data_IF_333689232549
#
_entry.id   IF_333689232549
#
_cell.length_a   1.000
_cell.length_b   1.000
_cell.length_c   1.000
_cell.angle_alpha   90.00
_cell.angle_beta   90.00
_cell.angle_gamma   90.00
#
_symmetry.space_group_name_H-M   'P 1'
#
loop_
_entity.id
_entity.type
_entity.pdbx_description
1 polymer ?
#
# COMPACT_ATOMS: atom_id res chain seq x y z
N UNK A 1 7.31 -9.48 -11.22
CA UNK A 1 8.14 -8.74 -10.00
C UNK A 1 7.06 -9.40 -8.71
N UNK A 2 8.51 -9.69 -7.82
CA UNK A 2 8.77 -10.48 -6.67
C UNK A 2 8.38 -9.63 -5.61
N UNK A 3 7.71 -9.74 -4.45
CA UNK A 3 7.26 -8.95 -3.40
C UNK A 3 9.15 -9.40 -1.98
N UNK A 4 9.75 -8.24 -1.75
CA UNK A 4 10.93 -8.46 -0.95
C UNK A 4 10.86 -8.25 0.35
N UNK A 5 9.78 -7.32 1.01
CA UNK A 5 9.15 -7.10 1.95
C UNK A 5 8.09 -6.08 1.93
N UNK A 6 6.79 -6.45 2.79
CA UNK A 6 5.80 -5.73 3.39
C UNK A 6 5.29 -5.34 4.10
N UNK A 7 5.13 -4.39 4.89
CA UNK A 7 4.74 -3.44 6.27
C UNK A 7 2.73 -3.20 5.70
N UNK A 8 2.54 -3.35 6.95
CA UNK A 8 1.46 -3.12 6.81
C UNK A 8 0.45 -2.39 8.22
N UNK A 9 0.68 -1.22 8.48
CA UNK A 9 -0.07 -0.62 10.28
C UNK A 9 -1.57 -0.44 9.55
N UNK A 10 -2.34 -1.03 10.50
CA UNK A 10 -3.71 -1.10 10.74
C UNK A 10 -3.64 0.03 11.88
N UNK A 11 -4.58 1.33 11.52
CA UNK A 11 -4.92 2.42 12.29
C UNK A 11 -6.44 2.40 12.77
N UNK A 12 -7.65 1.73 12.38
CA UNK A 12 -8.84 1.52 12.65
C UNK A 12 -9.12 -0.11 12.16
N UNK A 13 -10.26 -0.17 12.42
CA UNK A 13 -11.12 -1.91 12.68
C UNK A 13 -11.63 -1.32 11.32
N UNK A 14 -11.63 -2.01 9.81
CA UNK A 14 -12.81 -2.13 8.64
C UNK A 14 -13.94 -3.07 9.14
N UNK A 15 -14.76 -1.67 8.44
CA UNK A 15 -16.48 -2.35 8.62
C UNK A 15 -16.88 -2.45 7.39
N UNK A 16 -17.91 -3.21 7.47
CA UNK A 16 -18.75 -4.06 5.97
C UNK A 16 -18.89 -3.06 4.92
N UNK A 17 -18.58 -2.88 3.84
CA UNK A 17 -18.51 -2.05 3.01
C UNK A 17 -17.37 -2.09 1.59
N UNK A 18 -17.36 -0.84 1.26
CA UNK A 18 -16.24 -0.74 0.39
C UNK A 18 -15.31 0.37 0.67
N UNK A 19 -14.03 -0.64 0.04
CA UNK A 19 -12.62 -0.20 1.18
C UNK A 19 -11.52 0.50 -0.65
N UNK A 20 -11.59 1.26 -0.44
CA UNK A 20 -10.25 2.18 -1.67
C UNK A 20 -8.74 1.82 -1.18
N UNK A 21 -7.92 1.62 -2.04
CA UNK A 21 -6.65 1.90 -1.87
C UNK A 21 -5.76 2.69 -3.03
N UNK A 22 -4.78 3.82 -2.84
CA UNK A 22 -4.09 4.28 -3.68
C UNK A 22 -2.65 4.30 -3.30
N UNK A 23 -2.13 3.87 -4.19
CA UNK A 23 -0.63 3.61 -4.06
C UNK A 23 0.31 4.24 -5.13
N UNK A 24 1.53 4.34 -4.20
CA UNK A 24 2.29 5.18 -5.56
C UNK A 24 3.46 4.76 -5.31
N UNK A 25 4.48 4.78 -6.68
CA UNK A 25 5.94 4.78 -6.35
C UNK A 25 6.77 5.78 -5.75
N UNK A 26 7.08 4.90 -4.65
CA UNK A 26 8.37 6.46 -3.92
C UNK A 26 9.84 6.23 -4.37
N UNK A 27 9.97 5.07 -5.31
CA UNK A 27 11.20 5.26 -5.94
C UNK A 27 11.19 3.50 -6.82
N UNK A 28 11.55 3.68 -7.83
CA UNK A 28 11.91 3.04 -9.11
C UNK A 28 13.22 2.74 -9.25
N UNK A 29 14.24 1.66 -8.47
CA UNK A 29 15.34 2.09 -9.07
C UNK A 29 15.94 0.70 -9.95
N UNK A 30 16.77 0.47 -9.93
CA UNK A 30 17.32 -0.90 -11.19
C UNK A 30 16.94 -2.28 -10.95
N UNK A 31 16.76 -2.36 -9.82
CA UNK A 31 16.81 -4.01 -9.07
C UNK A 31 15.45 -3.82 -8.07
N UNK A 32 15.12 -2.97 -7.95
CA UNK A 32 14.12 -2.59 -6.80
C UNK A 32 13.07 -1.60 -6.64
N UNK A 33 11.63 -1.73 -6.75
CA UNK A 33 10.63 -0.58 -6.61
C UNK A 33 10.01 -0.81 -5.04
N UNK A 34 10.13 0.46 -4.25
CA UNK A 34 9.25 1.05 -3.61
C UNK A 34 8.22 1.54 -3.73
N UNK A 35 7.01 1.10 -2.85
CA UNK A 35 5.92 1.97 -3.32
C UNK A 35 5.35 1.83 -1.84
N UNK A 36 4.11 2.77 -1.78
CA UNK A 36 3.73 3.08 -0.44
C UNK A 36 2.04 2.93 -1.11
N UNK A 37 1.35 2.93 0.03
CA UNK A 37 -0.42 2.82 -0.62
C UNK A 37 -0.80 3.16 0.95
N UNK A 38 -2.03 4.08 0.45
CA UNK A 38 -3.00 4.29 1.99
C UNK A 38 -4.55 3.67 1.52
N UNK A 39 -4.89 3.05 2.42
CA UNK A 39 -6.21 2.30 2.38
C UNK A 39 -7.46 3.44 3.36
N UNK A 40 -8.25 3.46 2.55
CA UNK A 40 -9.61 4.29 3.82
C UNK A 40 -10.92 3.34 3.18
N UNK A 41 -11.55 3.37 4.10
CA UNK A 41 -12.75 3.04 3.80
C UNK A 41 -13.93 4.32 4.28
N UNK A 42 -15.01 4.45 4.00
CA UNK A 42 -16.11 5.03 3.96
C UNK A 42 -15.96 6.77 3.38
N UNK A 43 -16.81 7.15 2.64
CA UNK A 43 -16.81 8.56 2.11
C UNK A 43 -15.82 9.68 2.59
N UNK A 44 -16.09 9.89 3.82
CA UNK A 44 -15.49 10.63 4.91
C UNK A 44 -13.74 10.68 4.45
N UNK A 45 -12.63 9.37 3.92
CA UNK A 45 -12.03 9.43 3.71
C UNK A 45 -10.87 8.73 4.88
N UNK A 46 -11.35 8.16 5.92
CA UNK A 46 -11.04 7.76 6.92
C UNK A 46 -9.74 6.57 6.29
N UNK A 47 -8.75 7.01 6.89
CA UNK A 47 -7.43 6.27 6.23
C UNK A 47 -7.47 4.84 8.13
N UNK A 48 -7.83 3.53 7.05
CA UNK A 48 -7.99 2.57 7.95
C UNK A 48 -6.46 1.82 8.26
N UNK A 49 -5.72 1.81 7.11
CA UNK A 49 -4.64 1.22 6.76
C UNK A 49 -3.55 2.17 6.27
N UNK A 50 -2.09 1.77 6.45
CA UNK A 50 -0.88 2.30 5.59
C UNK A 50 -0.31 0.98 5.33
N UNK A 51 0.70 0.98 3.50
CA UNK A 51 1.68 -0.01 3.70
C UNK A 51 2.75 0.39 3.03
N UNK A 52 3.93 -0.12 3.35
CA UNK A 52 4.65 0.29 2.15
C UNK A 52 5.08 -1.60 2.08
N UNK A 53 5.57 -1.42 0.65
CA UNK A 53 6.21 -2.77 -0.22
C UNK A 53 7.20 -2.30 -0.63
N UNK A 54 7.93 -3.22 -0.67
CA UNK A 54 9.80 -3.45 -1.44
C UNK A 54 9.39 -5.08 -2.65
N UNK A 55 9.85 -4.46 -3.97
CA UNK A 55 9.34 -5.09 -4.85
C UNK A 55 11.07 -5.31 -6.02
N UNK A 56 10.60 -6.30 -6.64
CA UNK A 56 12.08 -6.58 -7.65
C UNK A 56 11.62 -6.64 -9.00
N UNK A 57 12.54 -5.76 -9.96
CA UNK A 57 11.71 -5.46 -11.42
C UNK A 57 11.65 -6.74 -12.26
N UNK A 58 10.75 -6.86 -12.61
CA UNK A 58 10.92 -7.58 -14.19
C UNK A 58 11.57 -6.84 -14.87
N UNK A 59 12.52 -7.26 -15.83
CA UNK A 59 13.29 -7.56 -16.61
C UNK A 59 12.60 -7.59 -17.88
#
# INVERSE_FOLDING_TARGET
PVTVEMKVNYMAPGKPGVILSEASVRKAGKRMTVVEAEVVQDDGGEVVALATGTYTIVG
#
